data_IF_591597086330
#
_entry.id   IF_591597086330
#
_cell.length_a   1.000
_cell.length_b   1.000
_cell.length_c   1.000
_cell.angle_alpha   90.00
_cell.angle_beta   90.00
_cell.angle_gamma   90.00
#
_symmetry.space_group_name_H-M   'P 1'
#
loop_
_entity.id
_entity.type
_entity.pdbx_description
1 polymer ?
#
# COMPACT_ATOMS: atom_id res chain seq x y z
N UNK A 1 -5.25 -11.91 -21.64
CA UNK A 1 -4.80 -10.78 -20.89
C UNK A 1 -4.93 -10.47 -19.58
N UNK A 2 -4.39 -10.76 -18.21
CA UNK A 2 -4.39 -10.21 -17.16
C UNK A 2 -4.28 -8.56 -17.05
N UNK A 3 -4.92 -8.13 -16.15
CA UNK A 3 -4.67 -6.21 -15.97
C UNK A 3 -3.14 -6.25 -15.77
N UNK A 4 -2.26 -7.25 -15.52
CA UNK A 4 -0.66 -7.06 -15.72
C UNK A 4 0.10 -7.20 -17.02
N UNK A 5 -0.76 -7.16 -18.02
CA UNK A 5 -0.02 -7.30 -19.67
C UNK A 5 -0.09 -5.60 -19.95
N UNK A 6 -0.45 -4.39 -18.92
CA UNK A 6 -0.20 -3.24 -18.84
C UNK A 6 1.06 -2.81 -18.57
N UNK A 7 2.19 -1.59 -19.17
CA UNK A 7 2.98 -1.12 -18.48
C UNK A 7 2.11 -0.21 -17.46
N UNK A 8 1.52 0.47 -17.93
CA UNK A 8 0.27 1.52 -17.60
C UNK A 8 -0.33 1.22 -16.58
N UNK A 9 -0.64 0.13 -16.03
CA UNK A 9 -1.29 0.18 -15.12
C UNK A 9 -0.48 -0.49 -13.92
N UNK A 10 0.69 -0.88 -13.86
CA UNK A 10 1.22 -1.16 -13.47
C UNK A 10 1.93 0.55 -12.56
N UNK A 11 2.60 1.62 -13.40
CA UNK A 11 2.38 2.41 -13.36
C UNK A 11 1.55 3.01 -12.39
N UNK A 12 0.03 2.90 -13.06
CA UNK A 12 -1.14 3.50 -12.13
C UNK A 12 -1.24 2.92 -10.84
N UNK A 13 -0.35 1.69 -10.78
CA UNK A 13 -0.36 1.06 -9.09
C UNK A 13 0.41 1.82 -8.14
N UNK A 14 1.49 2.01 -8.69
CA UNK A 14 2.63 2.13 -7.91
C UNK A 14 2.56 3.94 -7.97
N UNK A 15 1.68 4.85 -8.42
CA UNK A 15 1.51 5.87 -8.13
C UNK A 15 0.24 6.59 -7.36
N UNK A 16 -0.14 4.91 -7.35
CA UNK A 16 -1.59 4.73 -6.34
C UNK A 16 -0.73 4.46 -4.88
N UNK A 17 0.02 3.31 -5.08
CA UNK A 17 0.39 3.25 -3.68
C UNK A 17 1.12 4.12 -2.69
N UNK A 18 2.27 5.12 -4.06
CA UNK A 18 2.95 5.70 -3.21
C UNK A 18 2.34 7.25 -2.68
N UNK A 19 1.25 7.57 -3.51
CA UNK A 19 0.26 8.50 -2.40
C UNK A 19 -0.05 7.88 -1.52
N UNK A 20 -0.84 6.88 -1.33
CA UNK A 20 -1.05 6.19 0.15
C UNK A 20 -0.39 6.25 1.02
N UNK A 21 0.66 5.51 0.68
CA UNK A 21 1.55 5.30 1.84
C UNK A 21 2.43 6.78 2.34
N UNK A 22 3.03 7.95 1.15
CA UNK A 22 3.16 9.11 1.47
C UNK A 22 2.31 9.69 2.80
N UNK A 23 0.79 9.32 2.55
CA UNK A 23 0.10 9.95 3.47
C UNK A 23 0.26 9.31 4.90
N UNK A 24 -0.16 8.02 4.94
CA UNK A 24 -0.10 7.08 6.03
C UNK A 24 0.95 6.45 6.82
N UNK A 25 2.20 6.32 6.47
CA UNK A 25 3.44 5.50 7.30
C UNK A 25 3.75 6.98 7.87
N UNK A 26 3.60 8.41 7.79
CA UNK A 26 4.18 8.79 8.89
C UNK A 26 3.29 9.24 10.08
N UNK A 27 2.06 8.64 9.75
CA UNK A 27 1.14 8.70 10.78
C UNK A 27 1.25 7.46 12.02
N UNK A 28 2.02 6.81 11.20
CA UNK A 28 2.85 5.29 12.18
C UNK A 28 4.35 5.48 12.92
N UNK A 29 4.55 6.21 12.00
CA UNK A 29 6.85 6.14 12.07
C UNK A 29 6.43 6.60 13.56
N UNK A 30 5.96 8.04 13.72
CA UNK A 30 6.48 8.24 15.09
C UNK A 30 4.88 7.89 16.12
N UNK A 31 4.29 6.98 15.95
CA UNK A 31 3.01 6.75 17.01
C UNK A 31 3.74 5.66 17.98
N UNK A 32 4.50 6.33 19.38
CA UNK A 32 4.76 5.60 20.26
C UNK A 32 4.09 4.24 20.97
N UNK A 33 2.93 4.40 21.06
CA UNK A 33 1.90 3.50 21.76
C UNK A 33 1.74 2.43 20.83
N UNK A 34 2.08 2.65 19.29
CA UNK A 34 1.86 1.66 18.52
C UNK A 34 3.03 0.67 18.23
N UNK A 35 4.26 1.92 18.08
CA UNK A 35 5.95 1.01 18.37
C UNK A 35 5.96 0.23 19.43
N UNK A 36 5.45 0.65 20.97
CA UNK A 36 5.61 -0.38 22.13
C UNK A 36 4.90 -1.43 22.04
N UNK A 37 3.50 -1.46 21.20
CA UNK A 37 3.04 -2.60 20.51
C UNK A 37 3.74 -3.55 19.89
N UNK A 38 3.57 -3.18 18.66
CA UNK A 38 4.16 -3.79 17.75
C UNK A 38 5.54 -4.13 17.98
N UNK A 39 6.87 -4.02 18.86
CA UNK A 39 7.73 -4.56 19.10
C UNK A 39 8.87 -4.55 18.39
N UNK A 40 9.51 -5.70 18.28
CA UNK A 40 10.50 -6.39 17.23
C UNK A 40 9.35 -6.63 15.69
N UNK A 41 8.32 -7.04 16.32
CA UNK A 41 7.16 -7.14 14.72
C UNK A 41 7.02 -6.26 14.19
N UNK A 42 7.45 -4.80 14.28
CA UNK A 42 7.54 -3.37 13.60
C UNK A 42 7.10 -3.77 11.90
N UNK A 43 5.99 -3.30 11.46
CA UNK A 43 6.31 -3.62 9.81
C UNK A 43 7.29 -2.51 9.39
N UNK A 44 8.13 -2.88 7.98
CA UNK A 44 8.81 -1.83 7.29
C UNK A 44 8.30 -1.10 6.90
N UNK A 45 8.64 0.05 6.80
CA UNK A 45 7.80 1.16 5.90
C UNK A 45 8.38 1.33 4.81
N UNK A 46 7.43 0.96 3.39
CA UNK A 46 7.29 1.11 2.32
C UNK A 46 7.57 2.05 1.42
N UNK A 47 7.26 3.26 1.52
CA UNK A 47 7.45 4.59 0.87
C UNK A 47 8.63 4.45 0.23
N UNK A 48 9.87 4.33 0.90
CA UNK A 48 11.14 4.30 -0.16
C UNK A 48 11.47 3.26 -0.67
N UNK A 49 10.82 2.52 -1.19
CA UNK A 49 10.92 1.36 -2.17
C UNK A 49 9.74 2.19 -3.26
N UNK A 50 8.72 2.55 -2.64
CA UNK A 50 8.17 3.21 -4.01
C UNK A 50 8.59 4.45 -4.31
N UNK A 51 9.59 5.35 -3.60
CA UNK A 51 10.22 6.11 -4.10
C UNK A 51 11.43 5.70 -5.13
N UNK A 52 12.07 4.88 -4.62
CA UNK A 52 12.83 4.41 -6.31
C UNK A 52 12.24 3.68 -7.14
N UNK A 53 11.08 3.26 -7.54
CA UNK A 53 10.07 2.65 -7.98
C UNK A 53 9.46 3.66 -8.94
N UNK A 54 9.09 5.14 -8.76
CA UNK A 54 8.71 6.40 -9.43
C UNK A 54 10.24 6.76 -9.86
N UNK A 55 10.83 7.06 -9.40
CA UNK A 55 12.57 7.56 -9.80
C UNK A 55 12.85 6.76 -11.03
N UNK A 56 13.02 5.54 -10.82
CA UNK A 56 13.68 4.99 -11.98
C UNK A 56 12.66 4.81 -13.18
N UNK A 57 11.41 4.58 -12.85
CA UNK A 57 9.56 4.80 -14.03
C UNK A 57 9.46 6.32 -14.38
N UNK A 58 10.36 7.21 -14.05
CA UNK A 58 10.16 8.39 -13.92
C UNK A 58 9.08 8.87 -14.20
N UNK A 59 8.25 8.29 -13.08
CA UNK A 59 6.91 8.29 -12.97
C UNK A 59 6.34 10.28 -11.99
N UNK A 60 5.23 10.79 -12.56
CA UNK A 60 5.20 12.19 -11.10
C UNK A 60 4.24 11.23 -10.21
N UNK A 61 4.71 12.52 -9.05
CA UNK A 61 3.75 12.08 -7.98
C UNK A 61 1.96 12.48 -8.04
N UNK A 62 1.13 11.86 -7.37
CA UNK A 62 -0.27 12.48 -7.46
C UNK A 62 -0.73 13.50 -6.59
N UNK A 63 -1.49 14.51 -6.54
CA UNK A 63 -1.82 15.54 -5.66
C UNK A 63 -1.96 14.88 -4.51
N UNK A 64 -1.47 15.54 -3.44
CA UNK A 64 -2.00 14.84 -1.67
C UNK A 64 -3.25 14.89 -1.85
N UNK A 65 -3.66 13.32 -0.93
CA UNK A 65 -5.12 13.39 -0.51
C UNK A 65 -5.03 13.82 1.33
N UNK A 66 -5.71 14.21 1.87
CA UNK A 66 -5.45 14.38 3.23
C UNK A 66 -6.10 13.37 3.99
N UNK A 67 -5.90 12.59 4.90
CA UNK A 67 -6.29 11.92 6.10
C UNK A 67 -7.63 12.48 6.55
N UNK A 68 -8.63 11.87 6.66
CA UNK A 68 -9.81 12.66 7.50
C UNK A 68 -9.69 12.91 8.52
N UNK A 69 -8.91 11.59 9.78
CA UNK A 69 -8.41 11.72 10.89
C UNK A 69 -7.71 12.40 11.67
N UNK A 70 -7.84 13.66 11.97
CA UNK A 70 -6.87 14.87 12.61
C UNK A 70 -5.94 14.06 13.53
N UNK A 71 -6.85 13.30 14.69
CA UNK A 71 -5.67 12.79 15.77
C UNK A 71 -5.70 11.32 15.64
N UNK A 72 -4.08 10.34 15.76
CA UNK A 72 -4.19 8.90 15.42
C UNK A 72 -4.04 8.54 17.05
N UNK A 73 -5.03 7.96 17.58
CA UNK A 73 -4.59 6.71 19.14
C UNK A 73 -4.36 5.35 18.41
N UNK A 74 -3.87 4.35 18.91
CA UNK A 74 -3.30 3.23 18.99
C UNK A 74 -4.82 2.34 18.37
N UNK A 75 -5.66 2.49 18.91
CA UNK A 75 -7.01 2.08 17.74
C UNK A 75 -7.12 2.43 16.10
N UNK A 76 -6.50 3.82 16.04
CA UNK A 76 -6.77 4.10 15.15
C UNK A 76 -5.68 3.50 13.78
N UNK A 77 -3.96 3.84 14.68
CA UNK A 77 -2.86 3.29 13.83
C UNK A 77 -2.67 1.77 13.76
N UNK A 78 -3.56 0.80 14.66
CA UNK A 78 -3.96 -0.63 14.28
C UNK A 78 -4.84 -0.76 12.90
N UNK A 79 -5.43 0.13 12.61
CA UNK A 79 -6.45 0.08 11.38
C UNK A 79 -6.20 0.73 10.40
N UNK A 80 -4.95 1.72 10.35
CA UNK A 80 -4.28 2.45 9.16
C UNK A 80 -3.10 1.11 8.81
N UNK A 81 -2.29 0.27 9.80
CA UNK A 81 -1.15 -0.34 9.83
C UNK A 81 -1.86 -2.18 9.01
N UNK A 82 -3.10 -2.51 9.73
CA UNK A 82 -3.83 -3.82 9.20
C UNK A 82 -3.98 -3.18 7.38
N UNK A 83 -4.77 -2.04 7.10
CA UNK A 83 -4.80 -1.86 5.50
C UNK A 83 -3.46 -1.81 4.95
N UNK A 84 -2.32 -1.07 5.28
CA UNK A 84 -1.42 -1.06 4.77
C UNK A 84 -0.21 -2.60 4.52
N UNK A 85 -0.59 -3.09 5.63
CA UNK A 85 0.02 -4.75 5.48
C UNK A 85 -1.06 -5.90 4.33
N UNK A 86 -1.76 -5.42 4.96
CA UNK A 86 -2.82 -5.80 3.74
C UNK A 86 -2.76 -5.69 1.95
N UNK A 87 -2.41 -4.54 2.16
CA UNK A 87 -1.77 -4.07 0.53
C UNK A 87 -0.96 -5.17 0.28
N UNK A 88 -0.01 -5.31 0.74
CA UNK A 88 1.76 -6.16 1.00
C UNK A 88 1.30 -7.30 0.37
N UNK A 89 0.11 -7.99 0.65
CA UNK A 89 0.03 -9.47 0.59
C UNK A 89 -0.78 -9.54 -1.20
N UNK A 90 -1.29 -8.17 -1.60
CA UNK A 90 -1.96 -7.93 -2.98
C UNK A 90 -0.50 -8.24 -3.77
N UNK A 91 0.27 -7.38 -3.52
CA UNK A 91 1.42 -7.07 -3.93
C UNK A 91 2.56 -8.38 -3.99
N UNK A 92 2.54 -9.31 -3.13
CA UNK A 92 3.31 -10.17 -3.47
C UNK A 92 2.96 -11.21 -4.14
N UNK A 93 1.35 -11.53 -4.59
CA UNK A 93 0.84 -12.02 -5.45
C UNK A 93 1.31 -11.44 -7.07
N UNK A 94 1.32 -10.10 -7.06
CA UNK A 94 1.43 -8.93 -8.40
C UNK A 94 2.95 -9.58 -8.68
N UNK A 95 4.14 -9.65 -7.69
CA UNK A 95 5.63 -9.72 -7.50
C UNK A 95 5.95 -11.61 -8.33
N UNK A 96 4.64 -12.45 -7.57
CA UNK A 96 5.07 -13.66 -8.19
C UNK A 96 4.74 -13.54 -9.62
N UNK A 97 3.55 -13.20 -10.09
CA UNK A 97 3.10 -12.97 -11.50
C UNK A 97 4.10 -12.56 -11.91
N UNK A 98 4.84 -11.07 -11.97
CA UNK A 98 6.18 -10.48 -12.42
C UNK A 98 7.26 -11.40 -12.81
N UNK A 99 7.34 -12.23 -11.94
CA UNK A 99 8.76 -12.93 -12.00
C UNK A 99 7.98 -14.63 -12.74
N UNK A 100 6.83 -15.16 -12.77
CA UNK A 100 6.77 -16.40 -13.54
C UNK A 100 6.89 -16.02 -14.86
N UNK A 101 6.27 -14.91 -15.14
CA UNK A 101 5.84 -14.42 -16.95
C UNK A 101 7.23 -13.63 -17.24
N UNK A 102 8.34 -13.49 -16.27
CA UNK A 102 9.34 -12.23 -17.13
C UNK A 102 9.31 -11.12 -17.69
N UNK A 103 8.07 -10.47 -16.86
CA UNK A 103 7.57 -9.15 -17.43
C UNK A 103 8.88 -8.15 -17.37
N UNK A 104 10.16 -8.48 -16.82
CA UNK A 104 11.00 -7.22 -16.54
C UNK A 104 12.26 -7.17 -17.90
N UNK A 105 11.71 -8.50 -18.71
CA UNK A 105 12.16 -8.58 -19.89
C UNK A 105 11.60 -7.55 -21.10
N UNK A 106 10.27 -7.98 -20.44
CA UNK A 106 9.48 -7.68 -21.93
C UNK A 106 9.21 -5.48 -21.79
N UNK A 107 9.44 -5.37 -20.24
CA UNK A 107 9.53 -3.58 -19.89
C UNK A 107 10.76 -3.45 -19.28
N UNK A 108 11.79 -3.46 -20.00
CA UNK A 108 13.32 -3.00 -19.78
C UNK A 108 13.68 -2.09 -18.61
N UNK A 109 12.23 -0.75 -18.78
CA UNK A 109 12.57 0.37 -17.62
C UNK A 109 11.83 0.22 -16.77
N UNK A 110 11.12 -1.02 -16.09
CA UNK A 110 10.09 -1.51 -15.05
C UNK A 110 10.79 -1.74 -13.65
N UNK A 111 10.33 -1.05 -12.68
CA UNK A 111 11.12 -1.18 -11.28
C UNK A 111 10.18 -1.73 -10.53
N UNK A 112 10.98 -2.98 -9.60
CA UNK A 112 9.88 -3.86 -8.47
C UNK A 112 10.69 -3.78 -7.20
N UNK A 113 10.15 -2.35 -6.74
CA UNK A 113 11.38 -2.48 -5.75
C UNK A 113 10.54 -2.59 -4.66
N UNK A 114 9.53 -1.58 -4.32
CA UNK A 114 8.37 -1.87 -3.81
C UNK A 114 7.41 -3.46 -3.93
N UNK A 115 7.77 -4.32 -4.67
CA UNK A 115 7.01 -5.28 -4.90
C UNK A 115 8.08 -7.00 -4.04
N UNK A 116 9.14 -6.26 -4.40
CA UNK A 116 10.47 -6.88 -4.02
C UNK A 116 10.28 -6.92 -1.97
N UNK A 117 10.06 -5.70 -2.07
CA UNK A 117 10.16 -5.01 -0.76
C UNK A 117 9.07 -5.74 -0.20
N UNK A 118 7.70 -5.60 0.05
CA UNK A 118 6.34 -5.98 -0.03
C UNK A 118 6.61 -7.66 0.12
N UNK A 119 7.11 -8.25 -0.69
CA UNK A 119 7.05 -9.86 -0.54
C UNK A 119 7.98 -10.68 0.32
N UNK A 120 8.82 -9.45 1.06
CA UNK A 120 9.50 -10.43 2.58
C UNK A 120 8.83 -10.36 3.38
N UNK A 121 8.29 -11.16 4.17
CA UNK A 121 8.16 -11.40 4.98
C UNK A 121 8.63 -10.47 6.66
N UNK A 122 7.55 -10.18 7.52
CA UNK A 122 7.45 -8.84 8.33
C UNK A 122 6.89 -8.71 9.43
N UNK A 123 6.41 -10.45 9.76
CA UNK A 123 6.17 -10.55 11.19
C UNK A 123 4.43 -9.59 11.40
N UNK A 124 3.97 -9.60 10.26
CA UNK A 124 2.31 -9.25 10.04
C UNK A 124 1.08 -9.68 11.13
N UNK A 125 1.18 -11.22 10.78
CA UNK A 125 0.24 -11.94 11.63
C UNK A 125 0.69 -11.90 13.26
N UNK A 126 2.21 -11.68 13.63
CA UNK A 126 2.01 -11.75 14.94
C UNK A 126 1.73 -10.33 15.97
N UNK A 127 2.05 -8.83 15.12
CA UNK A 127 1.54 -7.80 14.77
C UNK A 127 0.61 -7.59 15.26
N UNK A 128 -0.50 -8.21 14.52
CA UNK A 128 -1.94 -8.26 14.38
C UNK A 128 -2.08 -8.75 15.73
N UNK A 129 -1.92 -9.67 15.81
CA UNK A 129 -2.12 -10.58 17.35
C UNK A 129 -1.98 -9.74 18.61
N UNK A 130 -0.79 -9.11 18.43
CA UNK A 130 -0.43 -8.05 19.78
C UNK A 130 -1.22 -7.22 19.80
N UNK A 131 -1.84 -6.27 18.49
CA UNK A 131 -2.80 -5.31 18.45
C UNK A 131 -3.71 -5.65 19.35
N UNK A 132 -4.49 -6.66 18.66
CA UNK A 132 -5.92 -7.37 19.20
C UNK A 132 -5.93 -7.65 21.01
N UNK A 133 -4.75 -8.35 20.87
CA UNK A 133 -5.00 -8.28 22.57
C UNK A 133 -4.97 -7.11 23.59
N UNK A 134 -4.25 -6.01 22.62
CA UNK A 134 -4.04 -4.58 23.27
C UNK A 134 -5.71 -3.76 23.14
N UNK A 135 -6.55 -3.67 21.70
CA UNK A 135 -7.81 -3.27 21.67
C UNK A 135 -8.94 -4.69 21.21
N UNK A 136 -9.14 -4.42 22.80
CA UNK A 136 -10.20 -5.50 23.24
C UNK A 136 -12.04 -4.75 23.71
N UNK A 137 -11.72 -3.71 23.98
CA UNK A 137 -13.24 -2.34 23.74
C UNK A 137 -13.64 -2.56 22.51
N UNK A 138 -15.09 -2.77 22.78
CA UNK A 138 -16.21 -2.57 21.62
C UNK A 138 -15.44 -1.34 20.80
N UNK A 139 -14.96 -0.28 21.44
CA UNK A 139 -15.23 1.12 21.43
C UNK A 139 -13.78 1.57 20.91
N UNK A 140 -13.04 0.88 20.94
CA UNK A 140 -11.36 0.87 20.36
C UNK A 140 -11.65 0.12 18.93
N UNK A 141 -12.37 -1.32 18.82
CA UNK A 141 -12.39 -1.95 17.82
C UNK A 141 -13.01 -0.93 16.95
N UNK A 142 -14.19 -0.07 17.25
CA UNK A 142 -15.27 0.60 16.04
C UNK A 142 -13.87 1.56 15.19
N UNK A 143 -13.12 2.19 15.96
CA UNK A 143 -12.37 3.16 16.23
C UNK A 143 -11.27 2.68 15.07
N UNK A 144 -10.59 1.63 15.32
CA UNK A 144 -9.96 0.96 14.43
C UNK A 144 -10.48 0.80 12.93
N UNK A 145 -11.76 0.11 13.20
CA UNK A 145 -12.13 0.08 11.65
C UNK A 145 -12.54 0.93 11.36
N UNK A 146 -13.02 2.19 11.76
CA UNK A 146 -12.97 3.47 10.88
C UNK A 146 -12.20 4.01 10.21
N UNK A 147 -10.60 3.66 10.79
CA UNK A 147 -9.73 4.43 10.63
C UNK A 147 -8.85 3.80 9.16
N UNK A 148 -9.25 1.87 9.20
CA UNK A 148 -8.86 0.87 8.40
C UNK A 148 -9.84 1.54 7.27
N UNK A 149 -11.73 1.79 6.91
CA UNK A 149 -12.37 2.32 6.10
C UNK A 149 -11.65 3.29 5.80
N UNK A 150 -11.18 4.85 6.53
CA UNK A 150 -10.93 5.49 6.20
C UNK A 150 -9.37 5.66 5.30
N UNK A 151 -8.66 4.44 5.53
CA UNK A 151 -7.61 4.30 4.75
C UNK A 151 -8.02 3.67 3.43
N UNK A 152 -8.65 2.48 3.15
CA UNK A 152 -8.95 2.06 2.34
C UNK A 152 -9.91 3.20 1.03
N UNK A 153 -10.65 4.21 1.47
CA UNK A 153 -10.89 5.23 0.89
C UNK A 153 -10.44 6.01 0.26
N UNK A 154 -8.88 6.09 0.64
CA UNK A 154 -8.08 6.42 0.41
C UNK A 154 -7.21 5.98 -0.70
N UNK A 155 -7.06 4.54 -0.91
CA UNK A 155 -6.89 4.06 -1.83
C UNK A 155 -8.03 3.71 -3.17
N UNK A 156 -9.00 3.89 -2.67
CA UNK A 156 -10.16 3.87 -3.92
C UNK A 156 -10.06 5.65 -4.64
N UNK A 157 -10.21 6.73 -3.54
CA UNK A 157 -10.13 7.99 -4.35
C UNK A 157 -8.42 8.04 -5.24
N UNK A 158 -7.38 7.27 -4.65
CA UNK A 158 -6.21 7.51 -5.36
C UNK A 158 -6.69 6.49 -6.96
N UNK A 159 -7.07 5.60 -6.84
CA UNK A 159 -7.75 5.10 -7.94
C UNK A 159 -8.34 5.58 -9.25
N UNK A 160 -9.73 6.23 -8.51
CA UNK A 160 -10.64 7.25 -9.34
C UNK A 160 -9.59 8.17 -10.00
N UNK A 161 -8.80 9.13 -9.36
CA UNK A 161 -8.26 10.10 -10.35
C UNK A 161 -7.18 9.33 -11.53
N UNK A 162 -6.77 8.49 -11.62
CA UNK A 162 -5.92 7.55 -12.80
C UNK A 162 -6.93 7.45 -13.74
N UNK A 163 -5.80 7.98 -14.85
CA UNK A 163 -6.50 8.04 -16.39
C UNK A 163 -7.32 6.15 -16.61
N UNK A 164 -8.33 5.87 -16.75
CA UNK A 164 -8.86 4.83 -16.72
C UNK A 164 -8.25 4.46 -18.13
N UNK A 165 -7.06 3.35 -18.22
CA UNK A 165 -6.18 2.76 -19.25
C UNK A 165 -7.36 2.52 -20.12
N UNK A 166 -6.39 3.33 -21.09
CA UNK A 166 -7.59 3.87 -23.08
C UNK A 166 -8.10 2.12 -23.03
N UNK A 167 -9.72 2.16 -23.22
CA UNK A 167 -10.37 1.44 -24.04
C UNK A 167 -10.34 2.00 -25.59
N UNK A 168 -9.16 2.19 -26.20
CA UNK A 168 -9.03 2.80 -26.87
C UNK A 168 -7.86 1.90 -28.28
N UNK A 169 -7.98 0.46 -27.81
CA UNK A 169 -7.27 -0.56 -28.65
C UNK A 169 -7.55 -1.63 -29.75
N UNK A 170 -9.09 -1.35 -29.30
CA UNK A 170 -10.19 -2.56 -30.03
C UNK A 170 -10.89 -1.57 -30.87
N UNK A 171 -10.08 -1.26 -32.03
CA UNK A 171 -10.40 -0.92 -33.78
C UNK A 171 -10.46 -2.45 -34.40
N UNK A 172 -11.32 -3.39 -34.30
CA UNK A 172 -11.38 -4.54 -35.14
C UNK A 172 -10.85 -3.83 -36.62
N UNK A 173 -9.60 -4.05 -37.25
CA UNK A 173 -9.40 -4.31 -38.70
C UNK A 173 -9.43 -5.50 -39.47
#
# INVERSE_FOLDING_TARGET
>A
MTETDRPDLYHCFIQMNHRCHAVLEPLLADHRAFAAVAGANRRKDLLRELDVDMRRMALSPLEAIAYPLRQIGLPEAAGIAYVLDGSRLGARFIHRDFMARDLAREWPDISTAYLEAAAIADGFREQMVDLSATIVSTRHRARALAAASAAFTLFETAIAVLPSASRQGIVAS
#
